data_IF_069777231831
#
_entry.id   IF_069777231831
#
_cell.length_a   1.000
_cell.length_b   1.000
_cell.length_c   1.000
_cell.angle_alpha   90.00
_cell.angle_beta   90.00
_cell.angle_gamma   90.00
#
_symmetry.space_group_name_H-M   'P 1'
#
loop_
_entity.id
_entity.type
_entity.pdbx_description
1 polymer ?
#
# COMPACT_ATOMS: atom_id res chain seq x y z
N UNK A 1 1.95 18.17 -8.53
CA UNK A 1 1.69 19.43 -8.17
C UNK A 1 0.84 20.13 -9.61
N UNK A 2 1.07 19.52 -10.62
CA UNK A 2 -0.21 19.50 -11.48
C UNK A 2 -1.29 19.11 -11.08
N UNK A 3 -2.74 19.71 -12.08
CA UNK A 3 -4.04 18.83 -11.86
C UNK A 3 -4.80 18.95 -13.20
N UNK A 4 -4.44 17.73 -14.08
CA UNK A 4 -5.03 17.18 -14.89
C UNK A 4 -4.37 18.06 -16.42
N UNK A 5 -3.54 18.26 -16.91
CA UNK A 5 -2.58 19.30 -17.17
C UNK A 5 -2.63 20.28 -17.38
N UNK A 6 -2.67 21.07 -15.81
CA UNK A 6 -2.36 22.46 -15.48
C UNK A 6 -0.66 22.78 -16.10
N UNK A 7 -0.21 21.58 -15.84
CA UNK A 7 1.96 22.10 -15.94
C UNK A 7 1.25 21.03 -17.04
N UNK A 8 2.87 21.74 -18.04
CA UNK A 8 3.40 20.54 -19.17
C UNK A 8 4.48 19.97 -19.11
N UNK A 9 5.40 20.29 -17.71
CA UNK A 9 6.42 19.53 -16.99
C UNK A 9 6.48 18.13 -17.35
N UNK A 10 7.66 17.71 -17.61
CA UNK A 10 8.40 15.72 -17.46
C UNK A 10 7.32 15.43 -16.12
N UNK A 11 7.40 15.64 -15.15
CA UNK A 11 7.42 15.20 -13.60
C UNK A 11 5.12 14.77 -13.72
N UNK A 12 5.03 16.63 -14.57
CA UNK A 12 2.98 16.10 -14.51
C UNK A 12 2.70 15.11 -15.41
N UNK A 13 3.72 14.99 -16.74
CA UNK A 13 3.36 13.76 -17.53
C UNK A 13 3.53 12.54 -17.40
N UNK A 14 4.86 12.69 -16.37
CA UNK A 14 5.29 11.09 -16.01
C UNK A 14 3.88 10.50 -15.26
N UNK A 15 3.29 10.85 -14.20
CA UNK A 15 2.26 10.79 -13.56
C UNK A 15 0.34 11.12 -14.59
N UNK A 16 0.43 11.61 -15.15
CA UNK A 16 -0.38 11.89 -16.18
C UNK A 16 -0.29 10.14 -17.06
N UNK A 17 0.65 10.05 -17.87
CA UNK A 17 0.77 8.79 -18.23
C UNK A 17 1.03 7.41 -17.52
N UNK A 18 1.32 7.61 -16.08
CA UNK A 18 1.00 6.50 -15.04
C UNK A 18 -0.24 6.04 -14.93
N UNK A 19 -1.06 7.19 -14.68
CA UNK A 19 -2.40 6.85 -14.56
C UNK A 19 -3.58 6.09 -15.91
N UNK A 20 -2.78 7.02 -17.41
CA UNK A 20 -3.63 6.00 -18.15
C UNK A 20 -2.51 4.60 -18.48
N UNK A 21 -1.74 4.47 -18.32
CA UNK A 21 -1.28 2.69 -18.21
C UNK A 21 -2.01 1.89 -16.79
N UNK A 22 -2.53 2.50 -16.04
CA UNK A 22 -3.23 1.86 -14.93
C UNK A 22 -4.73 1.59 -15.40
N UNK A 23 -5.12 2.49 -16.03
CA UNK A 23 -6.63 2.49 -16.83
C UNK A 23 -6.57 1.07 -17.59
N UNK A 24 -5.10 1.87 -18.48
CA UNK A 24 -5.23 0.17 -19.94
C UNK A 24 -5.23 -0.67 -19.00
N UNK A 25 -4.70 -1.38 -18.20
CA UNK A 25 -4.73 -2.26 -17.28
C UNK A 25 -5.78 -3.24 -16.74
N UNK A 26 -6.39 -2.17 -15.58
CA UNK A 26 -7.74 -2.20 -14.85
C UNK A 26 -8.56 -0.94 -14.99
N UNK A 27 -9.65 -1.42 -16.27
CA UNK A 27 -10.33 -0.11 -16.39
C UNK A 27 -11.46 0.13 -15.20
N UNK A 28 -11.58 -0.65 -14.46
CA UNK A 28 -12.17 -0.80 -13.23
C UNK A 28 -11.90 -0.23 -11.72
N UNK A 29 -10.38 0.00 -11.77
CA UNK A 29 -10.08 0.53 -10.85
C UNK A 29 -10.21 1.96 -10.54
N UNK A 30 -10.73 2.60 -9.93
CA UNK A 30 -10.93 3.48 -9.12
C UNK A 30 -9.83 4.50 -8.97
N UNK A 31 -8.75 5.51 -9.94
CA UNK A 31 -7.91 6.04 -9.55
C UNK A 31 -7.93 6.91 -10.72
N UNK A 32 -7.46 8.26 -9.94
CA UNK A 32 -7.36 9.37 -10.67
C UNK A 32 -5.70 10.48 -11.14
N UNK A 33 -5.89 11.21 -11.99
CA UNK A 33 -4.71 11.65 -11.71
C UNK A 33 -4.00 12.17 -13.07
N UNK A 34 -3.02 13.16 -13.29
CA UNK A 34 -2.15 13.84 -12.08
C UNK A 34 -3.00 14.90 -12.04
N UNK A 35 -3.01 14.69 -10.01
CA UNK A 35 -3.27 15.61 -9.28
C UNK A 35 -2.49 16.35 -8.00
N UNK A 36 -2.75 17.65 -7.75
CA UNK A 36 -2.57 17.74 -5.95
C UNK A 36 -2.83 17.20 -5.10
N UNK A 37 -2.09 16.94 -4.34
CA UNK A 37 -2.59 16.15 -3.15
C UNK A 37 -3.91 16.51 -1.83
N UNK A 38 -3.86 18.45 -2.00
CA UNK A 38 -4.82 19.05 -1.77
C UNK A 38 -6.06 19.29 -2.74
N UNK A 39 -6.44 19.10 -3.37
CA UNK A 39 -7.45 18.35 -4.51
C UNK A 39 -7.66 16.99 -4.28
N UNK A 40 -6.94 16.10 -4.11
CA UNK A 40 -7.81 14.87 -4.07
C UNK A 40 -8.52 14.57 -2.96
N UNK A 41 -7.94 15.48 -1.66
CA UNK A 41 -8.83 15.30 -0.23
C UNK A 41 -10.20 16.53 -0.23
N UNK A 42 -10.20 16.90 -0.91
CA UNK A 42 -11.44 18.56 -1.44
C UNK A 42 -12.30 17.81 -2.19
N UNK A 43 -13.69 17.27 -1.67
CA UNK A 43 -14.74 16.73 -2.24
C UNK A 43 -15.53 17.56 -2.90
N UNK A 44 -15.37 19.13 -2.73
CA UNK A 44 -16.11 20.38 -3.07
C UNK A 44 -15.25 20.73 -4.44
N UNK A 45 -14.17 20.90 -4.34
CA UNK A 45 -13.19 21.58 -5.24
C UNK A 45 -13.14 20.27 -6.49
N UNK A 46 -13.16 18.92 -6.35
CA UNK A 46 -13.19 18.02 -6.91
C UNK A 46 -14.48 18.07 -7.72
N UNK A 47 -15.24 17.77 -6.75
CA UNK A 47 -17.20 18.39 -8.25
C UNK A 47 -17.02 19.17 -8.48
N UNK A 48 -16.89 20.78 -8.22
CA UNK A 48 -17.07 21.52 -8.73
C UNK A 48 -16.27 22.30 -10.09
N UNK A 49 -14.90 21.50 -9.97
CA UNK A 49 -13.60 22.20 -11.03
C UNK A 49 -13.22 20.66 -11.93
N UNK A 50 -13.78 19.59 -11.48
CA UNK A 50 -13.58 18.11 -11.96
C UNK A 50 -14.20 17.08 -11.92
N UNK A 51 -15.77 17.35 -12.15
CA UNK A 51 -16.78 16.61 -12.26
C UNK A 51 -16.73 15.49 -12.92
N UNK A 52 -15.85 15.57 -14.03
CA UNK A 52 -15.46 14.21 -14.63
C UNK A 52 -14.78 13.27 -13.75
N UNK A 53 -13.46 13.54 -12.49
CA UNK A 53 -13.02 12.65 -11.84
C UNK A 53 -13.65 11.51 -11.26
N UNK A 54 -13.12 10.61 -11.52
CA UNK A 54 -13.55 9.30 -10.99
C UNK A 54 -13.64 8.98 -9.42
N UNK A 55 -12.98 9.95 -8.66
CA UNK A 55 -12.55 9.92 -7.05
C UNK A 55 -14.00 11.04 -6.79
N UNK A 56 -14.53 11.58 -7.13
CA UNK A 56 -16.20 12.34 -7.57
C UNK A 56 -17.02 11.37 -6.13
N UNK A 57 -17.04 12.06 -4.98
CA UNK A 57 -17.54 11.36 -3.90
C UNK A 57 -17.14 9.88 -3.42
N UNK A 58 -15.62 9.91 -3.84
CA UNK A 58 -15.04 8.37 -3.30
C UNK A 58 -14.08 9.41 -1.77
N UNK A 59 -14.01 8.47 -0.87
CA UNK A 59 -13.06 8.83 0.23
C UNK A 59 -11.47 8.03 -0.47
N UNK A 60 -10.57 8.80 -0.65
CA UNK A 60 -9.71 8.90 -1.22
C UNK A 60 -8.41 8.52 0.04
N UNK A 61 -7.82 7.33 -0.38
CA UNK A 61 -7.07 6.04 0.69
C UNK A 61 -5.91 5.80 0.31
N UNK A 62 -5.12 6.20 -0.79
CA UNK A 62 -4.30 5.79 -1.72
C UNK A 62 -3.51 6.83 -2.62
N UNK A 63 -2.28 7.57 -1.69
CA UNK A 63 -1.59 8.23 -2.74
C UNK A 63 -0.52 7.92 -3.43
N UNK A 64 -0.32 7.89 -5.12
CA UNK A 64 0.94 7.76 -5.38
C UNK A 64 1.77 8.54 -5.72
N UNK A 65 2.97 8.57 -5.23
CA UNK A 65 4.08 9.65 -5.59
C UNK A 65 4.68 9.61 -6.89
N UNK A 66 5.23 10.56 -7.47
CA UNK A 66 5.82 10.44 -8.57
C UNK A 66 7.26 10.10 -8.77
N UNK A 67 7.92 10.02 -7.49
CA UNK A 67 9.57 9.28 -7.10
C UNK A 67 9.58 9.23 -5.46
N UNK A 68 10.59 8.73 -5.19
CA UNK A 68 10.74 8.47 -3.77
C UNK A 68 11.11 9.71 -2.88
N UNK A 69 11.50 11.13 -3.19
CA UNK A 69 11.73 12.11 -2.47
C UNK A 69 10.33 12.69 -2.02
N UNK A 70 9.77 12.86 -2.93
CA UNK A 70 8.02 12.88 -2.69
C UNK A 70 7.40 12.17 -1.71
N UNK A 71 7.27 10.82 -2.21
CA UNK A 71 7.22 9.78 -1.05
C UNK A 71 7.55 9.91 0.24
N UNK A 72 8.57 9.98 0.64
CA UNK A 72 9.43 9.86 1.92
C UNK A 72 9.43 11.34 2.24
N UNK A 73 8.89 12.32 2.02
CA UNK A 73 9.05 14.00 2.24
C UNK A 73 7.38 13.71 3.05
N UNK A 74 6.76 13.08 2.00
CA UNK A 74 5.11 13.00 2.35
C UNK A 74 4.39 12.54 3.48
N UNK A 75 5.45 11.05 3.67
CA UNK A 75 5.39 10.22 4.91
C UNK A 75 5.67 10.77 6.12
N UNK A 76 7.09 11.17 6.50
CA UNK A 76 7.80 11.69 7.61
C UNK A 76 6.76 12.75 8.01
N UNK A 77 6.23 13.92 7.15
CA UNK A 77 5.26 14.84 7.60
C UNK A 77 4.40 14.59 8.21
N UNK A 78 3.46 13.84 7.37
CA UNK A 78 2.48 12.83 7.98
C UNK A 78 2.69 12.00 9.51
N UNK A 79 3.87 11.23 9.78
CA UNK A 79 4.52 10.72 10.87
C UNK A 79 4.40 11.68 11.81
N UNK A 80 5.45 12.16 11.18
CA UNK A 80 5.72 13.38 12.80
C UNK A 80 5.21 14.69 12.65
N UNK A 81 4.88 15.17 11.96
CA UNK A 81 3.51 16.52 12.43
C UNK A 81 2.48 16.29 12.07
N UNK A 82 1.83 15.26 11.39
CA UNK A 82 0.69 14.76 11.69
C UNK A 82 0.47 13.87 12.62
N UNK A 83 0.85 13.30 13.35
CA UNK A 83 1.37 12.42 14.48
C UNK A 83 0.18 11.03 14.26
N UNK A 84 0.58 11.15 12.26
CA UNK A 84 -0.38 9.47 12.28
C UNK A 84 0.75 8.51 12.51
N UNK A 85 0.22 7.25 12.98
CA UNK A 85 1.10 6.19 13.20
C UNK A 85 1.23 5.21 11.87
N UNK A 86 2.86 5.25 11.72
CA UNK A 86 3.36 4.53 10.39
C UNK A 86 3.94 3.21 10.70
N UNK A 87 3.25 2.29 9.56
CA UNK A 87 3.48 1.21 9.63
C UNK A 87 4.24 1.07 8.31
N UNK A 88 5.54 0.44 8.44
CA UNK A 88 6.48 0.21 6.77
C UNK A 88 8.32 0.56 7.45
N UNK A 89 9.05 -0.10 6.37
CA UNK A 89 8.57 0.19 5.24
C UNK A 89 7.93 -1.35 4.42
N UNK A 90 6.76 -1.18 3.83
CA UNK A 90 6.35 -2.88 3.42
C UNK A 90 6.46 -2.85 2.01
N UNK A 91 7.32 -4.18 1.70
CA UNK A 91 7.79 -4.72 0.73
C UNK A 91 6.93 -5.34 -0.14
N UNK A 92 6.80 -4.80 -1.64
CA UNK A 92 5.31 -5.29 -2.35
C UNK A 92 6.39 -6.04 -3.71
N UNK A 93 5.37 -7.04 -4.46
CA UNK A 93 5.66 -7.69 -5.32
C UNK A 93 6.57 -9.21 -5.44
N UNK A 94 7.23 -9.11 -4.46
CA UNK A 94 8.39 -10.08 -3.78
C UNK A 94 7.61 -12.04 -3.76
N UNK A 95 8.06 -12.20 -4.41
CA UNK A 95 7.38 -14.24 -4.10
C UNK A 95 7.10 -14.77 -2.94
N UNK A 96 8.05 -14.22 -2.03
CA UNK A 96 7.74 -14.80 -0.77
C UNK A 96 7.51 -13.26 0.53
N UNK A 97 6.90 -13.38 1.92
CA UNK A 97 6.63 -12.06 2.74
C UNK A 97 8.25 -11.95 3.11
N UNK A 98 8.76 -11.20 2.41
CA UNK A 98 10.11 -10.22 3.29
C UNK A 98 9.94 -8.81 3.28
N UNK A 99 10.19 -8.21 4.51
CA UNK A 99 10.17 -6.79 5.05
C UNK A 99 11.32 -6.39 6.01
N UNK A 100 12.13 -5.58 6.08
CA UNK A 100 12.92 -4.57 6.69
C UNK A 100 12.48 -3.88 7.38
N UNK A 101 13.12 -3.94 8.29
CA UNK A 101 12.57 -2.80 9.36
C UNK A 101 14.11 -2.06 9.23
N UNK A 102 13.82 -0.30 9.78
CA UNK A 102 14.68 0.85 10.16
C UNK A 102 14.95 0.39 11.87
N UNK A 103 16.75 0.66 11.29
CA UNK A 103 17.87 0.71 12.32
C UNK A 103 16.48 1.63 13.62
N UNK A 104 16.55 1.72 15.09
CA UNK A 104 15.81 1.78 15.96
C UNK A 104 14.10 1.77 16.00
N UNK A 105 14.02 1.03 14.90
CA UNK A 105 12.42 0.48 15.08
C UNK A 105 11.50 -0.08 16.50
N UNK A 106 11.15 0.93 16.96
CA UNK A 106 10.29 0.66 18.29
C UNK A 106 9.38 -1.13 18.57
N UNK A 107 9.46 -1.88 19.10
CA UNK A 107 8.80 -2.42 20.11
C UNK A 107 7.58 -3.39 18.64
N UNK A 108 6.81 -2.46 18.97
CA UNK A 108 5.36 -2.00 18.08
C UNK A 108 5.55 -1.96 16.93
N UNK A 109 6.31 -1.05 16.31
CA UNK A 109 6.96 -1.33 14.62
C UNK A 109 7.32 -3.11 14.35
N UNK A 110 8.33 -3.49 14.88
CA UNK A 110 8.74 -4.61 14.87
C UNK A 110 7.16 -5.88 15.15
N UNK A 111 6.74 -6.06 16.05
CA UNK A 111 5.18 -6.74 16.08
C UNK A 111 4.63 -6.72 14.81
N UNK A 112 4.18 -4.93 14.96
CA UNK A 112 2.87 -4.84 13.38
C UNK A 112 3.97 -5.54 11.92
N UNK A 113 5.18 -5.27 11.92
CA UNK A 113 5.46 -5.90 10.73
C UNK A 113 5.51 -7.19 10.45
N UNK A 114 5.88 -7.95 11.48
CA UNK A 114 5.91 -9.39 11.86
C UNK A 114 3.87 -9.90 11.47
N UNK A 115 3.35 -9.04 12.09
CA UNK A 115 2.21 -9.37 11.38
C UNK A 115 1.59 -9.15 9.94
N UNK A 116 2.11 -8.27 9.58
CA UNK A 116 1.72 -8.32 8.07
C UNK A 116 2.77 -9.12 7.49
N UNK A 117 4.23 -9.69 7.81
CA UNK A 117 4.57 -10.63 7.32
C UNK A 117 3.75 -11.82 7.34
N UNK A 118 2.99 -11.82 8.08
CA UNK A 118 1.99 -13.27 8.35
C UNK A 118 1.17 -12.94 7.01
N UNK A 119 0.29 -11.95 7.40
CA UNK A 119 -0.36 -12.39 6.33
C UNK A 119 -0.15 -11.89 4.84
N UNK A 120 0.85 -11.32 4.32
CA UNK A 120 1.37 -11.23 3.19
C UNK A 120 1.63 -13.07 2.54
N UNK A 121 2.25 -13.81 3.86
CA UNK A 121 2.45 -15.26 3.77
C UNK A 121 1.09 -16.09 3.57
N UNK A 122 0.13 -15.97 4.02
CA UNK A 122 -1.20 -16.40 4.22
C UNK A 122 -1.73 -16.02 2.69
N UNK A 123 -1.76 -15.31 2.53
CA UNK A 123 -2.25 -14.57 1.10
C UNK A 123 -1.60 -14.99 -0.40
N UNK A 124 -0.10 -15.46 0.02
CA UNK A 124 0.64 -16.15 -1.15
C UNK A 124 0.43 -17.44 -1.07
N UNK A 125 0.15 -17.78 -0.29
CA UNK A 125 0.09 -19.17 0.47
C UNK A 125 -1.47 -19.87 0.13
N UNK A 126 -2.03 -19.02 -0.49
CA UNK A 126 -3.64 -20.13 -0.85
C UNK A 126 -4.23 -21.07 -1.31
N UNK A 127 -2.58 -21.70 -1.80
CA UNK A 127 -3.46 -22.83 -2.55
C UNK A 127 -3.16 -24.11 -1.13
N UNK A 128 -3.98 -25.49 -1.72
CA UNK A 128 -4.42 -26.41 -0.92
C UNK A 128 -3.52 -26.86 -0.58
N UNK A 129 -1.70 -26.79 -0.96
CA UNK A 129 -0.99 -27.47 -0.81
C UNK A 129 -0.04 -27.16 0.56
N UNK A 130 -0.06 -25.61 0.87
CA UNK A 130 0.23 -25.23 2.11
C UNK A 130 -0.03 -26.05 3.30
N UNK A 131 -1.63 -25.85 3.50
CA UNK A 131 -1.96 -27.09 4.97
C UNK A 131 -1.88 -28.69 4.60
N UNK A 132 -1.22 -28.83 3.21
CA UNK A 132 -1.00 -30.36 3.25
C UNK A 132 0.80 -30.59 4.08
N UNK A 133 1.22 -29.41 3.44
CA UNK A 133 2.89 -28.99 3.95
C UNK A 133 2.97 -28.76 5.43
N UNK A 134 2.39 -28.12 5.81
CA UNK A 134 1.72 -27.49 7.39
C UNK A 134 1.57 -29.12 8.23
N UNK A 135 0.11 -29.51 7.61
CA UNK A 135 0.11 -31.00 8.44
C UNK A 135 1.21 -32.33 8.22
N UNK A 136 1.96 -31.88 7.02
CA UNK A 136 3.40 -33.19 7.42
C UNK A 136 4.53 -32.88 7.77
N UNK A 137 4.54 -31.25 8.21
CA UNK A 137 5.66 -30.97 9.01
C UNK A 137 6.07 -31.57 10.25
N UNK A 138 7.51 -32.00 10.75
CA UNK A 138 7.89 -32.78 11.66
C UNK A 138 6.91 -31.90 12.76
N UNK A 139 7.22 -30.95 12.82
CA UNK A 139 6.95 -30.10 14.06
C UNK A 139 5.46 -29.47 14.43
N UNK A 140 4.86 -29.69 13.50
CA UNK A 140 3.01 -29.65 13.55
C UNK A 140 2.77 -31.03 14.18
N UNK A 141 3.48 -32.09 13.83
CA UNK A 141 2.73 -33.56 14.24
C UNK A 141 3.35 -33.35 15.33
N UNK A 142 4.69 -33.13 15.77
CA UNK A 142 5.24 -33.30 17.29
C UNK A 142 4.30 -32.33 18.20
N UNK A 143 3.84 -30.94 18.21
CA UNK A 143 2.32 -30.43 18.32
C UNK A 143 1.33 -30.81 18.85
N UNK A 144 1.20 -31.39 17.69
CA UNK A 144 0.15 -32.26 17.75
C UNK A 144 -0.27 -33.52 18.84
N UNK A 145 0.75 -33.99 19.21
CA UNK A 145 1.23 -35.38 19.65
C UNK A 145 0.94 -34.68 21.50
N UNK A 146 1.85 -34.03 22.01
CA UNK A 146 2.21 -33.25 22.84
C UNK A 146 0.69 -32.56 23.43
N UNK A 147 -0.11 -32.12 22.36
CA UNK A 147 -1.76 -31.84 22.59
C UNK A 147 -2.83 -32.69 23.30
N UNK A 148 -2.26 -34.25 22.46
CA UNK A 148 -3.54 -35.51 22.90
C UNK A 148 -3.29 -36.02 24.01
N UNK A 149 -1.84 -35.89 24.53
CA UNK A 149 -1.66 -36.32 26.02
C UNK A 149 -1.75 -35.67 27.15
N UNK A 150 -2.36 -34.27 27.11
CA UNK A 150 -3.18 -33.91 28.00
C UNK A 150 -4.60 -34.07 28.17
#
# INVERSE_FOLDING_TARGET
YSNFGSSKSPEAQLVANARKIVKERNPSLIVDGEMQASIAFNQDILRDNYPFSELVGQEVNTLIFPNLAAGNVAYNLLKDVGGADAIGPILLGLKKPVHVLQLGSSVRSIYNMALVAVIDAQIKCKSSATNEAVENSKWWKKFKKVSKDL
#
